data_IF_435107481541
#
_entry.id   IF_435107481541
#
_cell.length_a   1.000
_cell.length_b   1.000
_cell.length_c   1.000
_cell.angle_alpha   90.00
_cell.angle_beta   90.00
_cell.angle_gamma   90.00
#
_symmetry.space_group_name_H-M   'P 1'
#
loop_
_entity.id
_entity.type
_entity.pdbx_description
1 polymer ?
#
# COMPACT_ATOMS: atom_id res chain seq x y z
N UNK A 1 9.10 -9.96 -4.43
CA UNK A 1 7.63 -9.47 -5.25
C UNK A 1 8.43 -7.83 -6.04
N UNK A 2 7.96 -6.93 -6.18
CA UNK A 2 7.92 -5.76 -7.49
C UNK A 2 8.94 -5.59 -6.63
N UNK A 3 8.56 -4.83 -5.42
CA UNK A 3 9.24 -4.12 -4.38
C UNK A 3 11.08 -4.48 -4.52
N UNK A 4 11.08 -5.32 -4.47
CA UNK A 4 12.22 -6.08 -3.87
C UNK A 4 13.33 -6.68 -5.52
N UNK A 5 13.05 -6.49 -6.58
CA UNK A 5 12.90 -6.53 -7.61
C UNK A 5 13.42 -5.16 -8.14
N UNK A 6 12.41 -4.32 -7.57
CA UNK A 6 13.06 -2.92 -7.83
C UNK A 6 14.15 -2.00 -7.19
N UNK A 7 14.47 -2.27 -6.18
CA UNK A 7 15.54 -2.54 -5.46
C UNK A 7 17.17 -2.76 -5.82
N UNK A 8 16.60 -4.19 -6.10
CA UNK A 8 17.51 -4.80 -7.16
C UNK A 8 17.70 -4.08 -8.08
N UNK A 9 17.14 -3.87 -9.05
CA UNK A 9 17.35 -3.25 -10.22
C UNK A 9 17.98 -2.11 -9.55
N UNK A 10 17.80 -0.81 -8.96
CA UNK A 10 18.16 0.27 -8.94
C UNK A 10 19.57 0.29 -7.84
N UNK A 11 20.09 -1.03 -7.26
CA UNK A 11 21.27 -1.28 -6.94
C UNK A 11 22.05 -1.75 -8.47
N UNK A 12 21.92 -2.05 -9.08
CA UNK A 12 22.31 -2.29 -10.19
C UNK A 12 22.64 -1.52 -11.21
N UNK A 13 21.82 -0.26 -11.60
CA UNK A 13 22.06 0.73 -12.40
C UNK A 13 23.10 2.16 -11.13
N UNK A 14 22.93 1.88 -9.73
CA UNK A 14 23.87 2.71 -9.13
C UNK A 14 22.88 3.93 -8.17
N UNK A 15 21.72 3.52 -8.67
CA UNK A 15 20.43 4.60 -7.96
C UNK A 15 20.04 4.40 -6.42
N UNK A 16 20.42 5.61 -5.40
CA UNK A 16 20.04 5.42 -4.29
C UNK A 16 18.74 5.79 -3.97
N UNK A 17 17.67 5.24 -4.82
CA UNK A 17 16.37 5.61 -4.45
C UNK A 17 15.74 4.61 -3.64
N UNK A 18 15.28 5.60 -2.59
CA UNK A 18 14.78 4.50 -1.62
C UNK A 18 13.20 4.23 -2.08
N UNK A 19 12.86 2.66 -2.05
CA UNK A 19 11.83 2.14 -2.25
C UNK A 19 11.13 1.36 -1.26
N UNK A 20 9.89 2.31 -1.40
CA UNK A 20 8.91 1.20 -0.45
C UNK A 20 7.64 0.91 -0.58
N UNK A 21 6.70 -0.08 0.14
CA UNK A 21 5.33 -0.28 -0.88
C UNK A 21 4.09 -0.62 0.54
N UNK A 22 2.75 -0.57 -0.23
CA UNK A 22 1.55 -0.58 0.25
C UNK A 22 1.48 -2.15 0.18
N UNK A 23 1.43 -2.81 1.40
CA UNK A 23 0.71 -4.00 1.30
C UNK A 23 -0.50 -4.47 0.87
N UNK A 24 -1.16 -3.72 0.76
CA UNK A 24 -2.94 -3.53 0.82
C UNK A 24 -3.75 -3.92 2.09
N UNK A 25 -5.23 -3.98 2.06
CA UNK A 25 -6.01 -4.03 3.32
C UNK A 25 -7.02 -5.22 2.86
N UNK A 26 -6.26 -6.52 3.33
CA UNK A 26 -7.17 -7.48 3.20
C UNK A 26 -7.68 -7.38 4.84
N UNK A 27 -9.08 -7.20 4.66
CA UNK A 27 -9.77 -7.32 5.64
C UNK A 27 -10.45 -8.70 6.39
N UNK A 28 -10.03 -9.92 5.82
CA UNK A 28 -10.10 -10.77 6.53
C UNK A 28 -9.05 -11.31 7.51
N UNK A 29 -7.58 -10.48 7.33
CA UNK A 29 -6.72 -10.50 8.75
C UNK A 29 -6.96 -9.34 9.25
N UNK A 30 -8.00 -8.42 9.46
CA UNK A 30 -8.49 -7.69 10.35
C UNK A 30 -9.70 -7.66 10.85
N UNK A 31 -9.85 -8.77 12.04
CA UNK A 31 -11.08 -8.96 12.50
C UNK A 31 -12.22 -8.24 13.02
N UNK A 32 -11.59 -7.09 13.26
CA UNK A 32 -12.20 -5.52 13.67
C UNK A 32 -12.63 -4.92 12.69
N UNK A 33 -12.30 -4.89 11.48
CA UNK A 33 -12.99 -4.22 10.64
C UNK A 33 -14.03 -3.96 9.85
N UNK A 34 -14.79 -5.09 9.70
CA UNK A 34 -16.00 -5.66 9.78
C UNK A 34 -15.94 -6.74 10.42
N UNK A 35 -16.76 -7.04 11.44
CA UNK A 35 -16.78 -8.42 12.35
C UNK A 35 -16.75 -10.15 11.01
N UNK A 36 -16.12 -10.86 11.38
CA UNK A 36 -16.13 -12.02 10.97
C UNK A 36 -17.49 -12.67 9.99
N UNK A 37 -18.02 -12.62 10.92
CA UNK A 37 -19.24 -12.75 10.90
C UNK A 37 -20.23 -12.19 10.19
N UNK A 38 -19.96 -11.24 9.54
CA UNK A 38 -20.51 -10.16 8.44
C UNK A 38 -19.99 -10.57 6.92
N UNK A 39 -19.55 -11.31 6.68
CA UNK A 39 -19.18 -11.25 5.25
C UNK A 39 -20.03 -12.68 4.89
N UNK A 40 -20.32 -13.89 5.72
CA UNK A 40 -21.00 -14.86 5.14
C UNK A 40 -20.05 -16.10 5.71
N UNK A 41 -20.43 -17.17 4.80
CA UNK A 41 -19.83 -18.34 4.69
C UNK A 41 -18.93 -18.36 3.29
N UNK A 42 -17.64 -19.16 3.15
CA UNK A 42 -17.27 -19.33 2.17
C UNK A 42 -16.67 -17.65 1.59
N UNK A 43 -16.48 -17.18 1.95
CA UNK A 43 -15.40 -15.58 1.71
C UNK A 43 -14.10 -16.20 1.95
N UNK A 44 -13.67 -16.13 0.13
CA UNK A 44 -11.97 -16.12 0.21
C UNK A 44 -11.23 -14.94 -0.01
N UNK A 45 -11.36 -14.01 0.30
CA UNK A 45 -11.07 -12.39 0.22
C UNK A 45 -11.97 -11.23 0.46
N UNK A 46 -11.43 -10.35 1.13
CA UNK A 46 -12.50 -9.28 1.53
C UNK A 46 -11.33 -8.01 1.55
N UNK A 47 -11.59 -7.01 0.74
CA UNK A 47 -10.89 -6.04 0.37
C UNK A 47 -11.28 -4.37 -0.07
N UNK A 48 -11.26 -3.40 1.07
CA UNK A 48 -11.76 -2.21 0.98
C UNK A 48 -10.63 -0.99 -0.17
N UNK A 49 -9.56 -1.74 -0.47
CA UNK A 49 -8.84 -1.17 -1.69
C UNK A 49 -8.17 0.62 -1.15
N UNK A 50 -8.15 0.02 0.38
CA UNK A 50 -7.73 1.61 0.92
C UNK A 50 -6.33 1.40 0.76
N UNK A 51 -5.94 3.15 0.16
CA UNK A 51 -4.33 2.85 0.02
C UNK A 51 -3.96 4.01 0.56
N UNK A 52 -4.36 5.29 0.59
CA UNK A 52 -4.06 6.52 0.90
C UNK A 52 -2.75 6.76 2.32
N UNK A 53 -3.08 6.59 3.21
CA UNK A 53 -2.36 6.27 4.30
C UNK A 53 -1.22 5.51 4.10
N UNK A 54 -1.23 4.36 3.78
CA UNK A 54 -0.41 3.30 3.26
C UNK A 54 0.82 4.32 2.36
N UNK A 55 0.21 5.39 1.90
CA UNK A 55 0.84 6.05 0.40
C UNK A 55 1.32 7.20 1.19
N UNK A 56 0.73 7.62 2.02
CA UNK A 56 1.30 8.60 3.14
C UNK A 56 2.41 8.56 3.86
N UNK A 57 2.51 6.86 4.97
CA UNK A 57 3.39 7.00 5.49
C UNK A 57 4.32 6.20 4.43
N UNK A 58 4.35 5.78 3.58
CA UNK A 58 5.62 5.21 2.99
C UNK A 58 6.22 6.86 2.35
N UNK A 59 5.70 7.72 1.56
CA UNK A 59 6.26 9.30 1.25
C UNK A 59 7.04 9.72 2.99
N UNK A 60 6.50 9.61 3.57
CA UNK A 60 6.57 10.74 4.90
C UNK A 60 7.83 10.14 5.48
N UNK A 61 8.29 8.35 5.08
CA UNK A 61 9.26 7.70 5.87
C UNK A 61 11.11 8.20 4.55
N UNK A 62 10.51 8.81 3.78
CA UNK A 62 11.53 9.02 2.99
C UNK A 62 11.23 8.30 1.56
N UNK A 63 10.18 7.50 1.50
CA UNK A 63 10.28 6.83 0.19
C UNK A 63 10.24 7.86 -0.91
N UNK A 64 11.20 7.58 -2.12
CA UNK A 64 11.13 8.56 -3.55
C UNK A 64 10.48 7.75 -4.40
N UNK A 65 10.33 6.18 -4.30
CA UNK A 65 8.98 5.57 -5.18
C UNK A 65 8.86 4.26 -3.73
N UNK A 66 7.08 4.26 -4.39
CA UNK A 66 6.13 3.92 -3.56
C UNK A 66 5.33 2.53 -4.73
N UNK A 67 5.52 1.39 -4.48
CA UNK A 67 4.66 0.79 -5.23
C UNK A 67 3.58 0.28 -4.65
N UNK A 68 2.46 -0.28 -4.84
CA UNK A 68 1.28 -0.09 -4.13
C UNK A 68 0.70 -1.13 -5.48
N UNK A 69 -0.19 -2.99 -4.52
CA UNK A 69 -0.87 -3.64 -4.66
C UNK A 69 -2.07 -2.67 -5.31
N UNK A 70 -3.20 -3.71 -4.87
CA UNK A 70 -4.50 -3.14 -4.89
C UNK A 70 -4.91 -2.30 -4.07
N UNK A 71 -5.01 -0.72 -4.54
CA UNK A 71 -6.39 0.58 -3.87
C UNK A 71 -6.84 1.37 -4.72
N UNK A 72 -7.62 2.10 -4.71
CA UNK A 72 -8.68 2.53 -5.04
C UNK A 72 -7.59 3.38 -5.94
N UNK A 73 -7.84 4.19 -7.28
CA UNK A 73 -7.62 5.67 -8.28
C UNK A 73 -7.51 6.58 -7.33
N UNK A 74 -8.83 6.74 -5.82
CA UNK A 74 -8.47 7.93 -5.05
C UNK A 74 -7.14 7.83 -4.58
N UNK A 75 -6.55 6.99 -3.91
CA UNK A 75 -5.65 6.85 -3.17
C UNK A 75 -4.61 7.23 -3.26
N UNK A 76 -4.40 7.31 -4.78
CA UNK A 76 -3.00 7.47 -5.16
C UNK A 76 -2.64 8.95 -5.20
N UNK A 77 -3.38 9.68 -5.79
CA UNK A 77 -4.11 11.27 -5.26
C UNK A 77 -4.00 11.62 -4.28
N UNK A 78 -5.32 11.29 -3.16
CA UNK A 78 -5.19 12.11 -1.35
C UNK A 78 -3.98 11.33 -0.77
N UNK A 79 -3.26 10.26 -1.16
CA UNK A 79 -2.07 9.91 -0.18
C UNK A 79 -0.69 10.79 -0.25
N UNK A 80 -0.77 10.77 -2.01
CA UNK A 80 0.35 11.96 -1.90
C UNK A 80 0.10 13.64 -1.61
N UNK A 81 -1.17 13.72 -1.64
CA UNK A 81 -1.50 15.16 -1.49
C UNK A 81 -1.84 15.06 0.46
N UNK A 82 -1.91 14.32 1.36
CA UNK A 82 -1.85 14.45 2.83
C UNK A 82 -0.77 14.35 3.18
N UNK A 83 0.57 13.00 2.36
CA UNK A 83 1.93 13.54 2.76
C UNK A 83 2.76 14.67 2.62
N UNK A 84 2.18 15.70 1.42
CA UNK A 84 2.69 17.05 1.07
C UNK A 84 2.15 17.91 1.66
N UNK A 85 0.82 17.87 2.32
CA UNK A 85 -0.06 18.82 2.72
C UNK A 85 -0.45 18.76 4.09
N UNK A 86 -0.88 17.61 4.71
CA UNK A 86 -1.57 17.00 5.89
C UNK A 86 -0.09 16.94 7.23
#
# INVERSE_FOLDING_TARGET
>A
GLAEELRRLARREGLGIPVAYVSGDDLLAHPGAAGRESWGEGVLTANAYLGGHGITACLRSGAQLVVTGRVTDAALVSGAAAAHFG
#
